data_IF_087951871873
#
_entry.id   IF_087951871873
#
_cell.length_a   1.000
_cell.length_b   1.000
_cell.length_c   1.000
_cell.angle_alpha   90.00
_cell.angle_beta   90.00
_cell.angle_gamma   90.00
#
_symmetry.space_group_name_H-M   'P 1'
#
loop_
_entity.id
_entity.type
_entity.pdbx_description
1 polymer ?
#
# COMPACT_ATOMS: atom_id res chain seq x y z
N UNK A 1 -6.90 -19.66 0.61
CA UNK A 1 -6.48 -18.44 0.68
C UNK A 1 -6.68 -18.24 2.75
N UNK A 2 -5.67 -18.34 3.24
CA UNK A 2 -5.14 -18.50 4.52
C UNK A 2 -5.52 -16.79 5.45
N UNK A 3 -5.86 -16.22 6.76
CA UNK A 3 -5.77 -15.03 7.11
C UNK A 3 -5.36 -15.36 8.29
N UNK A 4 -4.16 -14.04 8.56
CA UNK A 4 -3.28 -13.56 9.89
C UNK A 4 -4.33 -12.52 10.06
N UNK A 5 -4.65 -12.85 11.52
CA UNK A 5 -4.83 -11.41 12.33
C UNK A 5 -3.49 -10.89 12.96
N UNK A 6 -2.86 -9.79 13.18
CA UNK A 6 -1.63 -9.12 13.81
C UNK A 6 -1.77 -8.25 14.27
N UNK A 7 -1.24 -8.07 15.34
CA UNK A 7 -0.86 -6.33 15.78
C UNK A 7 0.52 -6.46 16.46
N UNK A 8 0.82 -5.01 15.88
CA UNK A 8 2.31 -5.27 15.88
C UNK A 8 2.43 -3.82 16.71
N UNK A 9 3.33 -3.52 17.60
CA UNK A 9 4.05 -2.25 17.82
C UNK A 9 5.40 -1.75 17.52
N UNK A 10 5.92 -3.27 16.72
CA UNK A 10 7.14 -2.89 16.03
C UNK A 10 7.40 -3.20 14.21
N UNK A 11 7.57 -2.37 13.86
CA UNK A 11 7.58 -2.40 11.86
C UNK A 11 8.10 -3.50 11.54
N UNK A 12 9.75 -3.95 12.39
CA UNK A 12 10.62 -4.43 12.00
C UNK A 12 10.15 -5.56 11.67
N UNK A 13 9.73 -6.19 12.74
CA UNK A 13 8.55 -7.74 12.90
C UNK A 13 7.68 -7.65 11.74
N UNK A 14 7.10 -6.65 11.67
CA UNK A 14 6.30 -6.94 10.23
C UNK A 14 6.60 -7.14 8.88
N UNK A 15 7.67 -6.14 8.88
CA UNK A 15 8.89 -6.18 7.33
C UNK A 15 8.84 -7.29 7.08
N UNK A 16 9.85 -8.21 8.43
CA UNK A 16 10.61 -9.65 8.59
C UNK A 16 9.13 -10.84 7.87
N UNK A 17 8.43 -10.25 8.32
CA UNK A 17 7.02 -10.91 7.75
C UNK A 17 6.53 -10.96 6.50
N UNK A 18 6.92 -9.88 5.39
CA UNK A 18 6.52 -9.18 4.24
C UNK A 18 7.57 -9.57 3.11
N UNK A 19 9.20 -9.63 3.82
CA UNK A 19 10.01 -10.03 2.79
C UNK A 19 9.45 -12.04 2.08
N UNK A 20 10.23 -12.08 0.75
CA UNK A 20 10.25 -13.16 -0.11
C UNK A 20 8.42 -13.54 -0.46
N UNK A 21 7.68 -12.22 -0.55
CA UNK A 21 6.58 -12.31 -1.07
C UNK A 21 6.25 -10.93 -2.03
N UNK A 22 5.47 -11.40 -3.21
CA UNK A 22 4.38 -10.46 -3.77
C UNK A 22 2.75 -10.30 -3.18
N UNK A 23 2.69 -8.57 -2.72
CA UNK A 23 1.52 -8.09 -2.01
C UNK A 23 1.30 -6.86 -2.67
N UNK A 24 -0.58 -6.83 -3.12
CA UNK A 24 -1.16 -5.64 -2.73
C UNK A 24 -1.17 -5.08 -1.14
N UNK A 25 -1.55 -3.77 -1.35
CA UNK A 25 -1.41 -3.42 0.37
C UNK A 25 -2.50 -2.51 0.20
N UNK A 26 -3.83 -2.87 0.90
CA UNK A 26 -4.62 -1.87 0.96
C UNK A 26 -5.37 -1.28 2.45
N UNK A 27 -6.51 -0.84 2.75
CA UNK A 27 -6.81 -0.61 4.43
C UNK A 27 -7.44 -1.79 4.18
N UNK A 28 -7.83 -2.12 5.80
CA UNK A 28 -9.20 -3.35 6.20
C UNK A 28 -10.34 -3.10 5.50
N UNK A 29 -10.89 -1.81 5.27
CA UNK A 29 -12.40 -1.46 5.04
C UNK A 29 -12.21 -1.31 3.31
N UNK A 30 -11.28 -1.39 2.73
CA UNK A 30 -11.20 -1.54 1.28
C UNK A 30 -11.12 -3.04 0.97
N UNK A 31 -10.37 -3.73 1.99
CA UNK A 31 -10.34 -5.21 2.00
C UNK A 31 -11.57 -5.85 1.80
N UNK A 32 -12.42 -5.15 2.97
CA UNK A 32 -13.88 -5.95 3.20
C UNK A 32 -14.79 -5.62 1.65
N UNK A 33 -14.25 -4.73 0.88
CA UNK A 33 -15.16 -4.39 -0.28
C UNK A 33 -14.22 -5.30 -1.36
N UNK A 34 -13.26 -5.45 -1.79
CA UNK A 34 -12.56 -6.46 -2.07
C UNK A 34 -13.29 -8.04 -1.97
N UNK A 35 -13.29 -8.53 -0.76
CA UNK A 35 -14.31 -9.65 -0.40
C UNK A 35 -15.41 -9.80 -1.15
N UNK A 36 -15.91 -8.44 -1.15
CA UNK A 36 -17.37 -8.41 -1.86
C UNK A 36 -17.77 -8.78 -2.90
N UNK A 37 -16.40 -8.18 -3.80
CA UNK A 37 -16.32 -7.91 -5.06
C UNK A 37 -15.39 -9.09 -5.53
N UNK A 38 -14.59 -10.27 -5.20
CA UNK A 38 -14.01 -10.99 -5.26
C UNK A 38 -13.17 -10.94 -6.09
N UNK A 39 -12.57 -9.36 -6.50
CA UNK A 39 -11.45 -9.37 -6.78
C UNK A 39 -10.80 -8.12 -6.51
N UNK A 40 -9.80 -7.85 -6.92
CA UNK A 40 -8.94 -6.25 -6.75
C UNK A 40 -8.77 -5.77 -8.01
N UNK A 41 -9.73 -4.90 -7.89
CA UNK A 41 -9.81 -3.96 -9.22
C UNK A 41 -8.94 -2.73 -9.85
N UNK A 42 -8.34 -3.01 -11.08
CA UNK A 42 -7.25 -1.28 -11.04
C UNK A 42 -8.27 -0.23 -10.96
N UNK A 43 -7.69 1.08 -10.17
CA UNK A 43 -8.29 2.47 -10.03
C UNK A 43 -7.81 3.29 -10.97
N UNK A 44 -8.04 2.96 -12.56
CA UNK A 44 -7.81 3.74 -13.85
C UNK A 44 -8.55 4.45 -14.07
N UNK A 45 -9.57 4.61 -13.29
CA UNK A 45 -10.90 5.38 -13.60
C UNK A 45 -10.87 6.62 -12.39
N UNK A 46 -10.02 6.24 -11.61
CA UNK A 46 -10.35 6.90 -9.98
C UNK A 46 -11.31 6.54 -9.46
N UNK A 47 -12.13 5.61 -9.23
CA UNK A 47 -13.32 5.05 -8.87
C UNK A 47 -13.43 4.99 -7.11
N UNK A 48 -11.70 4.90 -6.71
CA UNK A 48 -11.81 4.55 -5.56
C UNK A 48 -10.67 6.01 -5.10
N UNK A 49 -10.42 6.02 -3.42
CA UNK A 49 -9.76 7.42 -3.20
C UNK A 49 -7.93 7.06 -3.35
N UNK A 50 -7.67 8.37 -3.45
CA UNK A 50 -6.09 8.52 -4.39
C UNK A 50 -5.57 9.68 -3.31
N UNK A 51 -4.11 8.96 -3.03
CA UNK A 51 -3.27 10.02 -2.72
C UNK A 51 -2.88 11.06 -4.14
N UNK A 52 -1.94 11.65 -3.80
CA UNK A 52 -1.42 12.55 -4.66
C UNK A 52 -0.51 11.87 -5.51
N UNK A 53 0.56 11.28 -5.19
CA UNK A 53 1.20 10.32 -5.56
C UNK A 53 0.52 9.45 -6.65
N UNK A 54 -0.48 8.98 -6.34
CA UNK A 54 -1.04 7.95 -6.99
C UNK A 54 -2.01 8.52 -8.54
N UNK A 55 -1.91 9.71 -7.81
CA UNK A 55 -2.51 10.20 -9.51
C UNK A 55 -1.35 10.10 -10.68
N UNK A 56 -0.90 10.24 -10.94
CA UNK A 56 0.49 10.04 -11.48
C UNK A 56 1.32 8.79 -11.85
N UNK A 57 0.25 7.94 -10.96
CA UNK A 57 1.33 6.29 -11.03
C UNK A 57 0.88 5.98 -11.99
N UNK A 58 1.99 5.09 -12.89
CA UNK A 58 2.28 4.34 -14.07
C UNK A 58 0.88 3.22 -14.26
N UNK A 59 1.30 2.34 -13.54
CA UNK A 59 0.46 0.92 -12.83
C UNK A 59 -1.09 1.43 -13.27
N UNK A 60 -1.40 2.68 -12.61
CA UNK A 60 -2.51 3.07 -12.52
C UNK A 60 -3.48 3.47 -13.87
N UNK A 61 -2.54 4.34 -14.41
CA UNK A 61 -2.65 5.41 -15.80
C UNK A 61 -2.91 3.93 -16.94
N UNK A 62 -2.31 2.40 -16.73
CA UNK A 62 -1.89 1.41 -17.60
C UNK A 62 -3.23 0.61 -17.30
N UNK A 63 -3.72 0.78 -16.23
CA UNK A 63 -5.10 -0.02 -16.22
C UNK A 63 -5.01 -1.27 -15.74
N UNK A 64 -3.14 -1.42 -14.75
CA UNK A 64 -2.83 -2.31 -13.55
C UNK A 64 -3.19 -2.32 -12.14
N UNK A 65 -2.88 -3.31 -11.21
CA UNK A 65 -2.92 -3.38 -10.51
C UNK A 65 -1.90 -3.66 -9.64
N UNK A 66 -1.28 -2.74 -8.84
CA UNK A 66 0.28 -2.37 -8.46
C UNK A 66 0.42 -3.15 -6.81
N UNK A 67 1.46 -3.79 -6.92
CA UNK A 67 1.78 -5.41 -6.10
C UNK A 67 3.31 -4.45 -5.66
N UNK A 68 4.13 -4.64 -4.73
CA UNK A 68 5.68 -5.12 -4.18
C UNK A 68 5.89 -6.25 -4.03
N UNK A 69 6.80 -6.29 -4.83
CA UNK A 69 7.76 -7.48 -4.74
C UNK A 69 9.17 -8.02 -4.01
N UNK A 70 9.12 -8.35 -3.08
CA UNK A 70 9.78 -8.27 -1.78
C UNK A 70 10.21 -10.00 -1.93
N UNK A 71 10.53 -10.30 -3.07
CA UNK A 71 11.04 -12.20 -2.85
C UNK A 71 12.49 -11.98 -3.10
N UNK A 72 13.18 -11.66 -3.88
CA UNK A 72 14.73 -11.04 -4.10
C UNK A 72 15.26 -9.79 -3.60
N UNK A 73 14.26 -9.09 -3.57
CA UNK A 73 15.52 -7.52 -2.82
C UNK A 73 15.98 -7.54 -1.52
N UNK A 74 17.26 -6.94 -1.93
CA UNK A 74 17.84 -6.60 -0.93
C UNK A 74 17.95 -5.74 0.07
N UNK A 75 18.09 -5.56 1.42
CA UNK A 75 18.21 -4.76 2.38
C UNK A 75 17.71 -3.01 1.89
N UNK A 76 19.22 -2.91 1.12
CA UNK A 76 18.95 -1.41 0.18
C UNK A 76 18.04 -0.99 -0.50
N UNK A 77 17.58 -1.79 -1.31
CA UNK A 77 16.64 -1.82 -2.24
C UNK A 77 15.12 -1.84 -1.73
N UNK A 78 14.79 -2.27 -0.16
CA UNK A 78 13.71 -2.67 0.52
C UNK A 78 13.50 -1.22 1.06
N UNK A 79 14.77 -0.75 1.74
CA UNK A 79 14.86 0.74 2.31
C UNK A 79 14.91 2.20 1.54
N UNK A 80 15.42 1.98 0.26
CA UNK A 80 15.13 2.82 -0.95
C UNK A 80 13.37 3.10 -1.26
N UNK A 81 12.69 1.68 -1.63
CA UNK A 81 11.09 1.46 -1.38
C UNK A 81 10.43 2.20 -0.28
N UNK A 82 10.97 2.02 0.90
CA UNK A 82 10.52 2.83 2.12
C UNK A 82 10.45 4.43 2.04
N UNK A 83 11.37 4.65 1.83
CA UNK A 83 11.46 6.21 1.29
C UNK A 83 10.87 7.01 0.83
N UNK A 84 10.52 5.67 -0.43
CA UNK A 84 9.30 6.39 -1.79
C UNK A 84 7.99 6.46 -1.23
N UNK A 85 7.91 5.22 -1.11
CA UNK A 85 6.96 4.76 -0.22
C UNK A 85 6.80 4.02 1.02
N UNK A 86 6.41 4.31 2.29
CA UNK A 86 6.54 3.56 3.40
C UNK A 86 5.15 2.66 3.41
N UNK A 87 5.35 1.40 2.74
CA UNK A 87 3.77 0.32 2.57
C UNK A 87 4.03 -0.30 4.34
N UNK A 88 4.88 -0.04 5.22
CA UNK A 88 4.35 -0.49 6.35
C UNK A 88 3.92 0.31 7.31
N UNK A 89 3.42 1.55 7.01
CA UNK A 89 2.60 2.42 8.08
C UNK A 89 1.87 3.72 6.82
N UNK A 90 1.22 3.70 5.68
CA UNK A 90 1.26 4.86 4.72
C UNK A 90 0.45 6.11 5.16
N UNK A 91 0.87 6.99 5.79
CA UNK A 91 0.24 8.12 6.66
C UNK A 91 -1.26 8.48 5.76
N UNK A 92 -1.41 8.23 4.39
CA UNK A 92 -2.54 8.58 3.93
C UNK A 92 -3.96 7.56 4.51
N UNK A 93 -3.25 6.42 4.87
CA UNK A 93 -4.30 5.23 5.56
C UNK A 93 -4.38 5.74 7.46
N UNK A 94 -4.07 6.57 7.93
CA UNK A 94 -3.58 6.69 9.05
C UNK A 94 -5.21 7.38 9.24
N UNK A 95 -5.54 6.76 11.03
CA UNK A 95 -6.47 7.44 11.31
C UNK A 95 -6.22 7.98 13.39
N UNK A 96 -6.49 9.05 12.86
CA UNK A 96 -6.24 10.02 14.21
C UNK A 96 -7.59 9.87 15.33
N UNK A 97 -6.65 9.37 16.21
CA UNK A 97 -7.78 9.09 18.07
C UNK A 97 -6.88 10.04 18.66
N UNK A 98 -7.75 10.27 20.01
CA UNK A 98 -7.42 11.16 20.54
C UNK A 98 -6.16 10.66 21.43
N UNK A 99 -5.88 9.76 21.20
CA UNK A 99 -4.52 9.28 22.39
C UNK A 99 -3.61 8.77 21.05
N UNK A 100 -3.51 8.20 20.21
CA UNK A 100 -3.10 7.00 19.26
C UNK A 100 -3.14 7.74 17.47
N UNK A 101 -2.07 6.94 16.98
CA UNK A 101 -2.77 7.42 15.37
C UNK A 101 -2.88 5.25 15.23
N UNK A 102 -3.98 5.31 14.33
CA UNK A 102 -3.91 3.71 13.73
C UNK A 102 -4.18 3.65 12.34
N UNK A 103 -3.41 2.26 12.36
CA UNK A 103 -3.04 1.94 10.96
C UNK A 103 -4.02 0.82 10.61
N UNK A 104 -5.06 0.40 9.95
CA UNK A 104 -5.42 -0.71 9.69
C UNK A 104 -5.56 -1.45 8.17
N UNK A 105 -4.51 -2.00 8.43
CA UNK A 105 -3.94 -2.68 6.99
C UNK A 105 -4.40 -3.85 6.46
N UNK A 106 -4.45 -4.16 5.05
CA UNK A 106 -4.76 -5.58 5.00
C UNK A 106 -3.22 -5.92 3.46
N UNK A 107 -2.44 -7.02 4.30
CA UNK A 107 -1.86 -7.06 2.91
C UNK A 107 -2.05 -8.43 2.40
N UNK A 108 -2.28 -8.38 1.14
CA UNK A 108 -3.00 -9.33 0.24
C UNK A 108 -1.62 -10.16 -0.55
N UNK A 109 -1.36 -11.61 -0.23
CA UNK A 109 -0.17 -11.86 -1.31
C UNK A 109 -0.96 -12.91 -2.01
N UNK A 110 -0.10 -12.26 -3.43
CA UNK A 110 -0.12 -13.18 -4.61
C UNK A 110 0.34 -14.66 -4.46
N UNK A 111 -0.35 -15.25 -4.93
CA UNK A 111 0.15 -16.87 -5.10
C UNK A 111 0.88 -16.92 -6.11
N UNK A 112 2.72 -18.16 -5.44
CA UNK A 112 3.72 -17.81 -6.89
C UNK A 112 3.20 -18.83 -8.14
N UNK A 113 2.00 -19.05 -8.05
CA UNK A 113 1.04 -20.06 -9.11
C UNK A 113 0.85 -18.65 -10.54
N UNK A 114 1.23 -17.72 -9.66
CA UNK A 114 0.65 -16.60 -10.94
C UNK A 114 1.61 -15.49 -11.27
N UNK A 115 3.30 -15.83 -10.24
CA UNK A 115 4.41 -14.85 -10.70
C UNK A 115 4.45 -14.83 -12.07
N UNK A 116 4.44 -15.80 -12.74
CA UNK A 116 4.64 -15.30 -14.43
C UNK A 116 3.50 -14.52 -14.99
N UNK A 117 2.71 -13.89 -14.56
CA UNK A 117 1.81 -12.56 -14.90
C UNK A 117 2.10 -11.44 -14.58
N UNK A 118 3.03 -11.52 -13.52
CA UNK A 118 3.73 -10.02 -12.85
C UNK A 118 4.33 -9.12 -14.02
N UNK A 119 4.02 -8.24 -14.40
CA UNK A 119 4.45 -7.22 -15.14
C UNK A 119 5.61 -6.52 -14.06
N UNK A 120 6.99 -6.94 -14.71
CA UNK A 120 7.99 -6.35 -13.68
C UNK A 120 8.30 -4.59 -13.56
N UNK A 121 8.48 -3.58 -13.33
CA UNK A 121 9.17 -2.18 -13.13
C UNK A 121 10.01 -1.86 -14.08
N UNK A 122 11.22 -2.68 -14.35
CA UNK A 122 11.74 -2.37 -15.88
C UNK A 122 10.78 -1.41 -17.01
N UNK A 123 9.63 -2.24 -16.92
CA UNK A 123 8.91 -1.57 -18.15
C UNK A 123 8.50 -0.17 -17.95
N UNK A 124 8.77 0.20 -17.00
CA UNK A 124 9.12 2.22 -16.86
C UNK A 124 9.53 2.51 -18.07
N UNK A 125 10.79 1.94 -18.00
CA UNK A 125 12.26 2.83 -18.76
C UNK A 125 11.30 2.79 -20.30
N UNK A 126 10.96 1.40 -21.06
CA UNK A 126 10.37 1.42 -21.91
C UNK A 126 8.89 2.29 -22.67
N UNK A 127 8.62 2.25 -21.54
CA UNK A 127 7.06 3.11 -21.66
C UNK A 127 7.63 4.51 -21.89
N UNK A 128 8.53 5.11 -20.93
CA UNK A 128 8.95 6.50 -21.54
C UNK A 128 9.61 6.48 -22.24
N UNK A 129 10.85 5.25 -23.08
CA UNK A 129 11.10 5.15 -24.29
C UNK A 129 10.62 5.66 -25.12
N UNK A 130 9.46 5.02 -25.37
CA UNK A 130 8.12 5.21 -26.47
C UNK A 130 7.26 6.24 -26.35
N UNK A 131 6.89 6.74 -25.25
CA UNK A 131 5.96 8.01 -25.20
C UNK A 131 6.68 9.41 -25.31
N UNK A 132 8.06 9.73 -24.20
CA UNK A 132 8.24 10.59 -23.72
C UNK A 132 7.58 11.28 -22.51
N UNK A 133 6.93 10.31 -21.96
CA UNK A 133 6.03 10.95 -20.24
C UNK A 133 6.62 10.21 -19.17
N UNK A 134 7.59 10.83 -18.48
CA UNK A 134 7.74 10.37 -17.07
C UNK A 134 6.26 10.47 -16.30
N UNK A 135 6.27 9.30 -15.87
CA UNK A 135 5.40 8.82 -14.67
C UNK A 135 5.93 8.33 -13.39
N UNK A 136 4.87 8.26 -12.70
CA UNK A 136 5.52 7.63 -11.00
C UNK A 136 5.42 6.50 -10.74
N UNK A 137 6.47 5.76 -10.81
CA UNK A 137 6.40 4.42 -9.88
C UNK A 137 7.34 4.43 -8.77
N UNK A 138 6.89 3.54 -8.15
CA UNK A 138 7.61 3.51 -6.82
C UNK A 138 9.00 2.53 -7.34
N UNK A 139 9.98 3.01 -7.55
CA UNK A 139 11.59 2.35 -7.47
C UNK A 139 11.80 0.63 -7.16
N UNK A 140 12.25 -0.34 -8.60
CA UNK A 140 12.28 -1.53 -8.24
C UNK A 140 11.43 -2.42 -7.55
N UNK A 141 10.61 -2.13 -6.59
CA UNK A 141 10.09 -3.21 -5.54
C UNK A 141 8.42 -3.07 -6.48
N UNK A 142 8.04 -2.10 -6.90
CA UNK A 142 7.05 -1.89 -7.61
C UNK A 142 6.27 -2.41 -8.76
N UNK A 143 5.75 -3.72 -8.69
CA UNK A 143 5.49 -4.67 -10.18
C UNK A 143 3.72 -4.83 -10.08
N UNK A 144 3.18 -4.99 -11.19
CA UNK A 144 2.32 -4.99 -11.82
C UNK A 144 1.79 -6.29 -11.89
N UNK A 145 0.23 -6.29 -11.93
CA UNK A 145 -0.85 -7.48 -12.99
C UNK A 145 -1.73 -6.22 -13.75
N UNK A 146 -1.86 -6.87 -14.78
CA UNK A 146 -2.84 -5.80 -15.98
C UNK A 146 -4.48 -6.49 -14.97
N UNK A 147 -4.95 -5.08 -15.13
CA UNK A 147 -6.49 -5.21 -15.05
C UNK A 147 -7.35 -5.28 -13.95
N UNK A 148 -7.01 -7.10 -13.33
CA UNK A 148 -7.51 -7.16 -11.88
C UNK A 148 -6.86 -8.37 -11.35
N UNK A 149 -6.83 -8.75 -9.97
CA UNK A 149 -6.37 -9.64 -9.60
C UNK A 149 -7.32 -10.40 -8.66
N UNK A 150 -7.84 -11.76 -9.40
CA UNK A 150 -9.47 -12.29 -9.09
C UNK A 150 -9.03 -12.75 -7.14
N UNK A 151 -9.61 -12.83 -6.36
CA UNK A 151 -9.32 -13.05 -5.19
C UNK A 151 -8.77 -14.37 -4.82
N UNK A 152 -8.96 -15.36 -5.72
CA UNK A 152 -8.51 -16.62 -5.97
C UNK A 152 -7.15 -17.12 -5.79
N UNK A 153 -6.11 -16.12 -6.53
CA UNK A 153 -5.09 -15.55 -7.11
C UNK A 153 -4.62 -15.61 -5.17
N UNK A 154 -5.21 -15.04 -4.30
CA UNK A 154 -4.63 -14.86 -3.20
C UNK A 154 -4.48 -16.07 -1.97
N UNK A 155 -3.29 -16.54 -2.12
CA UNK A 155 -2.97 -17.50 -0.80
C UNK A 155 -2.93 -17.01 0.54
N UNK A 156 -2.37 -16.30 0.28
CA UNK A 156 -2.40 -15.53 2.27
C UNK A 156 -3.14 -13.91 2.43
N UNK A 157 -3.39 -13.64 3.63
CA UNK A 157 -3.71 -12.34 3.76
C UNK A 157 -3.43 -11.72 5.38
N UNK A 158 -2.39 -10.97 5.41
CA UNK A 158 -1.73 -10.19 6.53
C UNK A 158 -3.17 -9.61 6.94
N UNK A 159 -4.03 -9.23 8.28
CA UNK A 159 -4.80 -8.22 8.70
C UNK A 159 -3.93 -7.49 9.86
N UNK A 160 -3.56 -6.22 9.76
CA UNK A 160 -2.38 -5.77 10.83
C UNK A 160 -3.23 -4.46 11.16
N UNK A 161 -2.71 -4.54 12.19
CA UNK A 161 -3.35 -3.38 13.03
C UNK A 161 -2.22 -2.96 13.82
N UNK A 162 -1.78 -1.33 13.59
CA UNK A 162 -0.51 -0.83 14.24
C UNK A 162 -0.84 0.52 15.03
N UNK A 163 -0.44 0.65 16.34
CA UNK A 163 -0.93 1.55 17.16
C UNK A 163 -0.03 2.90 17.73
N UNK A 164 0.21 3.57 17.05
CA UNK A 164 1.32 4.78 18.07
C UNK A 164 0.95 5.90 18.45
N UNK A 165 1.67 6.06 19.76
CA UNK A 165 0.47 7.00 20.70
C UNK A 165 0.82 8.61 19.71
N UNK A 166 0.09 8.94 20.10
CA UNK A 166 0.31 10.87 19.19
C UNK A 166 1.14 11.18 19.47
N UNK A 167 1.81 12.04 18.68
CA UNK A 167 3.11 13.30 18.96
C UNK A 167 2.72 13.75 19.98
N UNK A 168 3.57 14.51 21.19
CA UNK A 168 3.72 15.22 22.02
C UNK A 168 3.21 16.40 21.16
N UNK A 169 2.25 17.26 22.07
CA UNK A 169 1.90 18.24 21.65
C UNK A 169 2.65 19.72 20.95
N UNK A 170 3.10 19.85 21.40
CA UNK A 170 4.64 20.74 21.87
C UNK A 170 5.79 20.44 20.78
N UNK A 171 5.93 19.12 20.10
CA UNK A 171 6.20 19.18 19.01
C UNK A 171 5.89 19.45 17.48
N UNK A 172 6.57 20.20 16.31
CA UNK A 172 6.21 20.41 14.92
C UNK A 172 5.24 19.25 15.25
N UNK A 173 5.55 17.92 14.76
CA UNK A 173 4.37 16.63 14.53
C UNK A 173 3.38 16.88 15.08
N UNK A 174 3.54 17.14 16.49
CA UNK A 174 2.18 17.15 17.59
C UNK A 174 1.31 18.58 16.80
N UNK A 175 1.61 19.25 16.74
CA UNK A 175 1.02 20.84 16.95
C UNK A 175 0.37 20.21 14.92
N UNK A 176 0.58 19.73 13.90
CA UNK A 176 -0.07 19.35 12.87
C UNK A 176 -0.99 18.01 13.42
N UNK A 177 -0.45 17.18 13.62
CA UNK A 177 -1.40 16.28 14.36
C UNK A 177 -2.98 16.70 14.89
N UNK A 178 -2.70 17.56 16.16
CA UNK A 178 -3.94 18.30 16.99
C UNK A 178 -4.88 19.35 15.86
N UNK A 179 -3.89 19.67 14.95
CA UNK A 179 -4.65 20.81 14.13
C UNK A 179 -5.28 19.69 12.76
N UNK A 180 -4.88 17.97 12.58
CA UNK A 180 -5.71 17.75 11.92
C UNK A 180 -7.09 16.97 12.43
N UNK A 181 -6.75 16.51 14.04
CA UNK A 181 -7.77 16.27 14.68
C UNK A 181 -8.98 17.31 14.66
N UNK A 182 -8.80 18.49 15.26
CA UNK A 182 -9.70 19.62 14.86
C UNK A 182 -10.06 19.75 13.83
N UNK A 183 -9.81 19.59 12.81
CA UNK A 183 -10.22 19.62 11.26
C UNK A 183 -10.99 18.60 11.03
N UNK A 184 -11.15 17.62 11.49
CA UNK A 184 -12.00 16.37 11.35
C UNK A 184 -13.09 16.38 11.94
N UNK A 185 -12.96 17.15 13.57
CA UNK A 185 -14.03 16.99 14.41
C UNK A 185 -15.46 18.05 13.85
N UNK A 186 -14.70 19.00 13.18
CA UNK A 186 -15.58 20.26 12.61
C UNK A 186 -16.22 19.76 11.40
N UNK A 187 -16.21 18.48 10.78
CA UNK A 187 -16.60 17.93 9.46
C UNK A 187 -17.81 16.94 9.89
N UNK A 188 -18.05 16.93 11.24
CA UNK A 188 -19.04 16.01 11.83
C UNK A 188 -20.09 16.54 12.24
N UNK A 189 -20.28 18.02 12.43
CA UNK A 189 -21.37 18.61 12.54
C UNK A 189 -21.96 19.47 11.72
#
# INVERSE_FOLDING_TARGET
>A
MNIETLSYTDRECLLDRLRGGVFHLTTRDAYEAIQKAGEISNNKSARFPLNTSSQNSLGRLLGCVCLFDLRNDTPEVIQNTLECYYFLGPTWFARHEDDCIVWDLAYLFLSPEYYDLIIPNSEVHDYYKKTGKYLHAIPASEVWVKDKIPLSWIEKVFLVTIREPAPDRTTPAGMHYWAVLKAHEGKQR
#
